data_IF_097741777762
#
_entry.id   IF_097741777762
#
_cell.length_a   1.000
_cell.length_b   1.000
_cell.length_c   1.000
_cell.angle_alpha   90.00
_cell.angle_beta   90.00
_cell.angle_gamma   90.00
#
_symmetry.space_group_name_H-M   'P 1'
#
loop_
_entity.id
_entity.type
_entity.pdbx_description
1 polymer ?
#
# COMPACT_ATOMS: atom_id res chain seq x y z
N UNK A 1 -0.79 -2.76 6.05
CA UNK A 1 -0.86 -2.70 7.59
C UNK A 1 0.66 -1.67 7.89
N UNK A 2 -0.14 -1.11 8.59
CA UNK A 2 0.93 -0.41 10.11
C UNK A 2 2.47 0.05 9.48
N UNK A 3 2.46 0.99 9.63
CA UNK A 3 3.98 1.72 10.14
C UNK A 3 4.29 1.14 11.51
N UNK A 4 5.58 0.83 11.66
CA UNK A 4 6.24 0.08 12.63
C UNK A 4 5.95 1.20 13.65
N UNK A 5 6.07 0.53 15.06
CA UNK A 5 6.64 1.93 16.24
C UNK A 5 5.10 1.94 17.30
N UNK A 6 3.80 1.47 16.97
CA UNK A 6 3.39 1.87 18.28
C UNK A 6 3.90 1.45 19.72
N UNK A 7 4.29 1.67 20.66
CA UNK A 7 4.23 1.41 22.02
C UNK A 7 3.35 1.36 22.26
N UNK A 8 3.58 -0.53 22.76
CA UNK A 8 2.57 -1.17 23.38
C UNK A 8 3.13 -1.75 24.95
N UNK A 9 4.23 -0.95 25.17
CA UNK A 9 4.77 -1.03 26.73
C UNK A 9 6.18 -0.79 27.15
N UNK A 10 6.68 -1.21 28.19
CA UNK A 10 7.60 -1.19 28.34
C UNK A 10 8.32 -2.54 29.07
N UNK A 11 9.91 -2.77 28.75
CA UNK A 11 10.30 -4.10 29.34
C UNK A 11 10.61 -4.20 30.50
N UNK A 12 11.13 -4.92 31.32
CA UNK A 12 11.70 -4.94 32.55
C UNK A 12 12.79 -3.86 32.72
N UNK A 13 13.51 -3.57 31.73
CA UNK A 13 14.61 -2.02 31.76
C UNK A 13 13.82 -1.50 31.40
N UNK A 14 12.29 -0.69 31.47
CA UNK A 14 12.16 0.51 31.06
C UNK A 14 12.43 0.92 29.30
N UNK A 15 12.44 0.02 28.32
CA UNK A 15 12.35 0.43 27.09
C UNK A 15 11.57 0.35 26.24
N UNK A 16 11.32 0.74 25.58
CA UNK A 16 10.21 1.11 24.90
C UNK A 16 9.87 -0.18 24.14
N UNK A 17 8.45 -0.79 24.14
CA UNK A 17 8.47 -2.27 23.18
C UNK A 17 7.33 -1.67 22.30
N UNK A 18 8.26 -1.85 20.83
CA UNK A 18 7.23 -1.61 19.57
C UNK A 18 6.07 -3.14 18.94
N UNK A 19 5.16 -3.01 18.46
CA UNK A 19 4.17 -3.92 17.44
C UNK A 19 3.89 -3.84 16.25
N UNK A 20 4.13 -4.35 15.36
CA UNK A 20 3.61 -4.35 14.32
C UNK A 20 1.94 -4.87 14.74
N UNK A 21 1.13 -4.14 14.85
CA UNK A 21 0.22 -3.90 15.07
C UNK A 21 -0.96 -3.49 13.84
N UNK A 22 -2.15 -4.72 13.55
CA UNK A 22 -2.43 -4.55 12.22
C UNK A 22 -3.60 -3.36 12.54
N UNK A 23 -3.56 -2.38 11.41
CA UNK A 23 -5.24 -1.16 10.95
C UNK A 23 -5.74 -1.99 9.69
N UNK A 24 -6.84 -1.39 10.01
CA UNK A 24 -7.70 -1.61 8.54
C UNK A 24 -7.76 -0.73 8.04
N UNK A 25 -7.33 -0.21 6.78
CA UNK A 25 -7.47 1.13 6.10
C UNK A 25 -8.58 0.75 5.31
N UNK A 26 -9.47 1.95 5.33
CA UNK A 26 -10.76 2.13 4.30
C UNK A 26 -10.47 2.83 3.45
N UNK A 27 -11.79 2.90 2.59
CA UNK A 27 -11.33 3.57 1.06
C UNK A 27 -10.11 3.45 0.07
N UNK A 28 -9.33 2.47 0.06
CA UNK A 28 -8.03 2.18 -0.57
C UNK A 28 -8.54 1.62 -2.28
N UNK A 29 -8.44 2.33 -2.79
CA UNK A 29 -8.32 1.81 -4.45
C UNK A 29 -7.14 0.77 -4.77
N UNK A 30 -7.01 -0.46 -5.73
CA UNK A 30 -6.27 -1.73 -5.68
C UNK A 30 -6.01 -1.36 -7.15
N UNK A 31 -5.35 -1.42 -7.44
CA UNK A 31 -4.90 -0.97 -9.81
C UNK A 31 -3.36 -2.44 -9.68
N UNK A 32 -3.66 -3.16 -10.95
CA UNK A 32 -2.00 -3.68 -11.40
C UNK A 32 -0.67 -3.20 -11.41
N UNK A 33 -0.14 -3.27 -10.87
CA UNK A 33 1.25 -2.43 -11.10
C UNK A 33 1.82 -2.36 -12.14
N UNK A 34 2.05 -3.63 -13.17
CA UNK A 34 2.03 -3.90 -14.23
C UNK A 34 1.09 -5.35 -14.64
N UNK A 35 0.71 -4.25 -16.05
CA UNK A 35 0.39 -5.69 -16.56
C UNK A 35 0.72 -5.93 -18.02
N UNK A 36 0.80 -7.56 -18.57
CA UNK A 36 1.70 -7.58 -19.90
C UNK A 36 0.48 -8.25 -20.14
N UNK A 37 -0.05 -7.78 -21.44
CA UNK A 37 -0.88 -8.29 -22.41
C UNK A 37 -0.33 -9.03 -23.61
N UNK A 38 -0.86 -10.22 -24.36
CA UNK A 38 -0.63 -11.04 -25.32
C UNK A 38 -1.16 -9.89 -26.63
N UNK A 39 -0.69 -9.68 -27.47
CA UNK A 39 -0.67 -8.93 -28.53
C UNK A 39 -1.28 -9.19 -29.70
N UNK A 40 -2.01 -10.78 -29.06
CA UNK A 40 -2.90 -11.32 -30.53
C UNK A 40 -4.31 -11.25 -30.40
N UNK A 41 -4.39 -11.89 -28.36
CA UNK A 41 -5.52 -11.48 -28.27
C UNK A 41 -6.16 -10.52 -27.27
N UNK A 42 -5.36 -9.75 -27.20
CA UNK A 42 -5.33 -8.54 -26.15
C UNK A 42 -5.58 -8.84 -24.94
N UNK A 43 -5.15 -10.04 -24.49
CA UNK A 43 -6.02 -10.33 -22.94
C UNK A 43 -4.82 -10.55 -21.96
N UNK A 44 -5.20 -10.00 -20.84
CA UNK A 44 -4.40 -10.20 -20.05
C UNK A 44 -3.11 -11.29 -19.28
N UNK A 45 -2.33 -11.92 -19.61
CA UNK A 45 -1.58 -12.38 -19.24
C UNK A 45 -0.67 -12.64 -18.02
N UNK A 46 -0.17 -11.13 -17.77
CA UNK A 46 0.55 -11.35 -16.51
C UNK A 46 0.22 -10.12 -15.66
N UNK A 47 0.00 -10.19 -13.97
CA UNK A 47 -0.37 -9.00 -13.15
C UNK A 47 0.73 -9.05 -11.74
N UNK A 48 2.08 -8.05 -12.57
CA UNK A 48 2.71 -8.37 -11.22
C UNK A 48 2.63 -6.92 -10.81
N UNK A 49 3.02 -7.30 -9.02
CA UNK A 49 2.75 -6.28 -8.51
C UNK A 49 1.40 -5.41 -8.16
N UNK A 50 1.04 -4.66 -7.24
CA UNK A 50 -0.01 -4.04 -6.51
C UNK A 50 -0.04 -2.06 -6.61
N UNK A 51 -0.86 -1.76 -6.94
CA UNK A 51 -0.45 -0.05 -6.73
C UNK A 51 -1.72 0.19 -5.86
N UNK A 52 -1.49 0.64 -4.38
CA UNK A 52 -2.38 0.84 -3.43
C UNK A 52 -2.73 2.36 -3.76
N UNK A 53 -4.11 3.23 -3.71
CA UNK A 53 -4.48 4.38 -3.89
C UNK A 53 -5.01 4.38 -2.53
N UNK A 54 -4.22 5.49 -1.41
CA UNK A 54 -4.52 5.40 0.41
C UNK A 54 -5.21 6.57 0.66
N UNK A 55 -6.52 6.69 1.15
CA UNK A 55 -6.61 8.30 1.43
C UNK A 55 -5.85 8.92 1.98
N UNK A 56 -5.75 10.21 2.16
CA UNK A 56 -4.71 11.54 2.09
C UNK A 56 -4.34 11.10 4.02
N UNK A 57 -5.14 10.91 4.62
CA UNK A 57 -4.90 10.91 5.93
C UNK A 57 -3.77 9.86 6.84
N UNK A 58 -3.55 8.69 5.35
CA UNK A 58 -2.47 7.59 5.77
C UNK A 58 -1.38 7.70 5.38
N UNK A 59 -0.12 7.86 6.44
CA UNK A 59 0.99 7.79 6.19
C UNK A 59 1.67 6.55 6.15
N UNK A 60 2.21 6.09 5.81
CA UNK A 60 3.23 4.27 5.36
C UNK A 60 5.14 4.82 5.61
N UNK A 61 5.02 4.11 6.62
CA UNK A 61 6.65 3.82 6.25
C UNK A 61 7.48 3.13 5.39
N UNK A 62 8.43 3.46 5.07
CA UNK A 62 9.23 3.21 4.19
C UNK A 62 9.40 0.93 3.97
N UNK A 63 9.70 0.46 5.64
CA UNK A 63 9.64 -1.11 5.88
C UNK A 63 7.93 -1.38 6.10
N UNK A 64 6.91 -0.89 5.68
CA UNK A 64 5.26 -1.33 6.09
C UNK A 64 5.17 -2.33 5.12
N UNK A 65 4.46 -2.86 5.18
CA UNK A 65 3.47 -4.55 4.33
C UNK A 65 2.45 -4.26 4.62
N UNK A 66 1.80 -4.45 3.17
CA UNK A 66 0.66 -4.36 2.69
C UNK A 66 -0.73 -5.68 2.96
N UNK A 67 -0.96 -5.98 4.06
CA UNK A 67 -2.24 -7.03 3.30
C UNK A 67 -2.92 -7.31 2.64
N UNK A 68 -3.23 -7.97 1.12
CA UNK A 68 -4.01 -7.57 0.19
C UNK A 68 -5.00 -8.55 0.07
N UNK A 69 -6.50 -8.77 0.15
CA UNK A 69 -7.22 -9.89 0.03
C UNK A 69 -6.11 -11.03 0.66
N UNK A 70 -5.78 -11.01 2.34
CA UNK A 70 -5.07 -12.36 2.66
C UNK A 70 -3.48 -12.38 2.41
N UNK A 71 -3.09 -11.87 1.50
CA UNK A 71 -1.85 -12.25 1.08
C UNK A 71 -0.81 -11.07 1.50
N UNK A 72 0.18 -11.03 1.88
CA UNK A 72 0.98 -10.16 2.38
C UNK A 72 2.25 -9.74 1.43
N UNK A 73 2.26 -8.23 1.04
CA UNK A 73 3.17 -7.86 0.37
C UNK A 73 3.96 -6.70 0.62
N UNK A 74 5.71 -6.70 0.45
CA UNK A 74 6.24 -5.66 0.85
C UNK A 74 5.86 -4.45 0.05
N UNK A 75 6.57 -2.91 0.52
CA UNK A 75 6.09 -2.10 -0.32
C UNK A 75 7.72 -2.73 -1.34
N UNK A 76 7.25 -1.90 -3.04
CA UNK A 76 8.25 -1.98 -3.74
C UNK A 76 8.20 0.16 -3.62
N UNK A 77 9.55 0.13 -2.93
CA UNK A 77 10.29 1.37 -3.28
C UNK A 77 9.35 2.55 -2.20
N UNK A 78 9.32 4.39 -2.43
CA UNK A 78 9.07 5.04 -1.32
C UNK A 78 7.21 5.25 -1.54
N UNK A 79 6.48 5.31 -0.49
CA UNK A 79 5.01 6.24 -0.85
C UNK A 79 5.56 7.50 -1.34
N UNK A 80 4.22 7.42 -2.24
CA UNK A 80 4.26 9.28 -2.96
C UNK A 80 3.28 10.04 -2.66
N UNK A 81 3.79 11.33 -2.38
CA UNK A 81 2.21 11.56 -1.74
C UNK A 81 1.55 12.54 -3.48
N UNK A 82 0.43 12.42 -3.27
CA UNK A 82 -0.38 12.30 -5.09
C UNK A 82 -1.52 13.70 -4.22
N UNK A 83 -0.73 14.90 -4.21
CA UNK A 83 -1.50 16.58 -4.35
C UNK A 83 -1.97 16.55 -5.67
N UNK A 84 -3.46 16.32 -5.47
CA UNK A 84 -3.81 16.87 -6.87
C UNK A 84 -3.50 16.15 -8.40
N UNK A 85 -3.94 14.70 -8.37
CA UNK A 85 -3.81 14.29 -9.84
C UNK A 85 -4.38 15.21 -10.98
N UNK A 86 -3.50 15.13 -11.72
CA UNK A 86 -3.80 15.94 -13.21
C UNK A 86 -4.43 15.11 -13.98
N UNK A 87 -5.95 15.68 -13.96
CA UNK A 87 -6.77 14.89 -15.07
C UNK A 87 -8.46 14.84 -14.48
N UNK A 88 -8.37 15.32 -13.28
CA UNK A 88 -9.40 15.50 -12.26
C UNK A 88 -10.22 16.84 -12.44
N UNK A 89 -11.26 17.05 -13.42
CA UNK A 89 -11.76 17.86 -13.66
C UNK A 89 -13.27 17.95 -12.88
N UNK A 90 -13.06 18.65 -11.64
CA UNK A 90 -14.47 19.55 -11.65
C UNK A 90 -15.74 19.56 -12.11
N UNK A 91 -16.33 18.43 -11.29
CA UNK A 91 -17.53 18.40 -11.01
C UNK A 91 -18.49 17.29 -10.27
N UNK A 92 -17.45 15.94 -10.20
CA UNK A 92 -17.84 14.72 -9.93
C UNK A 92 -16.60 14.13 -9.07
N UNK A 93 -15.40 14.67 -8.90
CA UNK A 93 -14.20 14.13 -8.61
C UNK A 93 -14.30 14.35 -7.19
N UNK A 94 -14.78 13.88 -6.10
CA UNK A 94 -14.45 13.58 -4.44
C UNK A 94 -13.37 12.60 -4.06
N UNK A 95 -12.91 12.00 -5.09
CA UNK A 95 -11.73 10.87 -4.59
C UNK A 95 -10.52 11.40 -5.19
N UNK A 96 -9.74 11.28 -3.91
CA UNK A 96 -8.38 12.49 -3.67
C UNK A 96 -7.89 11.46 -3.01
N UNK A 97 -7.42 10.72 -3.91
CA UNK A 97 -5.76 9.54 -3.38
C UNK A 97 -4.53 10.29 -2.80
N UNK A 98 -4.41 10.29 -1.53
CA UNK A 98 -3.32 11.65 -0.91
C UNK A 98 -2.24 10.45 -0.84
N UNK A 99 -1.73 9.69 -0.91
CA UNK A 99 -0.68 8.35 -0.56
C UNK A 99 -1.04 7.29 -1.80
N UNK A 100 -0.27 7.44 -2.25
CA UNK A 100 0.56 6.26 -3.40
C UNK A 100 1.57 5.40 -3.15
N UNK A 101 0.78 4.13 -3.05
CA UNK A 101 2.21 2.97 -2.87
C UNK A 101 1.83 1.81 -4.19
N UNK A 102 3.44 1.20 -4.10
CA UNK A 102 3.48 0.30 -5.23
C UNK A 102 4.06 -0.76 -4.25
N UNK A 103 3.44 -2.19 -4.53
CA UNK A 103 3.87 -3.27 -3.43
C UNK A 103 4.33 -4.07 -4.78
N UNK A 104 5.87 -5.35 -3.72
CA UNK A 104 6.52 -6.11 -4.69
C UNK A 104 5.56 -7.34 -5.48
N UNK A 105 5.95 -7.71 -6.34
CA UNK A 105 5.46 -8.90 -7.44
C UNK A 105 5.27 -10.17 -6.03
N UNK A 106 6.37 -10.10 -5.29
CA UNK A 106 6.67 -11.19 -4.48
C UNK A 106 5.57 -11.46 -3.23
N UNK A 107 5.14 -12.46 -2.83
CA UNK A 107 4.68 -12.30 -1.85
C UNK A 107 5.88 -12.53 -0.40
N UNK A 108 5.10 -12.02 0.86
CA UNK A 108 6.55 -12.17 2.31
C UNK A 108 5.83 -13.13 2.34
N UNK A 109 6.47 -14.17 1.92
CA UNK A 109 6.61 -15.81 2.73
C UNK A 109 7.09 -15.42 4.01
N UNK A 110 6.78 -15.48 4.91
CA UNK A 110 7.63 -15.46 6.89
C UNK A 110 8.57 -16.57 6.23
N UNK A 111 9.90 -16.39 6.39
CA UNK A 111 10.55 -17.56 6.60
C UNK A 111 11.27 -17.46 8.25
#
# INVERSE_FOLDING_TARGET
MVTPGVEIGRDRYNKPIFADVAIEVTDVAVAPGATSVDETTGQVIDTRGLTLYLPPTVKVAPTARFIVRGKTYPIDGASQDWDRPVGFSRLYDSWAPGNVVNLSSEEYANA
#
